data_IF_085850334471
#
_entry.id   IF_085850334471
#
_cell.length_a   1.000
_cell.length_b   1.000
_cell.length_c   1.000
_cell.angle_alpha   90.00
_cell.angle_beta   90.00
_cell.angle_gamma   90.00
#
_symmetry.space_group_name_H-M   'P 1'
#
loop_
_entity.id
_entity.type
_entity.pdbx_description
1 polymer ?
#
# COMPACT_ATOMS: atom_id res chain seq x y z
N UNK A 1 8.90 -10.72 -8.85
CA UNK A 1 7.62 -9.87 -9.07
C UNK A 1 7.60 -8.32 -9.11
N UNK A 2 6.19 -8.45 -9.84
CA UNK A 2 6.00 -6.43 -9.98
C UNK A 2 4.58 -6.20 -9.08
N UNK A 3 4.29 -5.45 -8.59
CA UNK A 3 3.25 -4.70 -8.36
C UNK A 3 2.69 -3.80 -9.40
N UNK A 4 1.55 -4.35 -10.32
CA UNK A 4 1.23 -3.26 -11.27
C UNK A 4 0.26 -2.05 -11.09
N UNK A 5 0.80 -1.19 -11.52
CA UNK A 5 0.76 0.44 -11.36
C UNK A 5 -0.35 0.79 -9.79
N UNK A 6 1.23 0.61 -8.83
CA UNK A 6 0.41 0.28 -7.44
C UNK A 6 -0.09 1.52 -7.01
N UNK A 7 0.39 2.96 -7.50
CA UNK A 7 0.18 3.92 -6.57
C UNK A 7 -1.80 4.72 -7.37
N UNK A 8 -1.73 3.81 -8.12
CA UNK A 8 -3.02 4.32 -9.23
C UNK A 8 -4.06 3.10 -8.92
N UNK A 9 -3.71 1.86 -8.23
CA UNK A 9 -4.88 0.93 -7.73
C UNK A 9 -5.22 0.95 -5.61
N UNK A 10 -4.63 1.75 -5.50
CA UNK A 10 -4.66 1.76 -3.84
C UNK A 10 -6.01 2.35 -3.29
N UNK A 11 -7.74 1.71 -3.43
CA UNK A 11 -8.85 1.96 -2.90
C UNK A 11 -8.18 3.28 -1.43
N UNK A 12 -8.85 3.97 -1.83
CA UNK A 12 -8.66 5.20 -0.57
C UNK A 12 -8.98 4.28 1.27
N UNK A 13 -10.26 3.84 1.41
CA UNK A 13 -10.55 3.61 2.28
C UNK A 13 -9.86 2.10 2.75
N UNK A 14 -9.26 1.13 1.92
CA UNK A 14 -7.87 0.22 2.63
C UNK A 14 -6.67 0.87 2.56
N UNK A 15 -6.38 1.75 2.00
CA UNK A 15 -5.02 2.51 1.70
C UNK A 15 -4.94 3.73 3.44
N UNK A 16 -6.11 4.40 3.61
CA UNK A 16 -6.47 4.72 5.17
C UNK A 16 -6.43 4.06 5.86
N UNK A 17 -7.31 2.62 5.82
CA UNK A 17 -7.57 1.48 7.07
C UNK A 17 -5.77 0.90 6.92
N UNK A 18 -5.13 1.11 6.02
CA UNK A 18 -3.97 -0.10 6.60
C UNK A 18 -2.61 1.63 7.32
N UNK A 19 -2.84 2.65 6.70
CA UNK A 19 -1.97 3.91 7.71
C UNK A 19 -2.68 3.80 9.03
N UNK A 20 -4.00 3.81 9.20
CA UNK A 20 -4.56 3.35 10.57
C UNK A 20 -3.97 2.40 11.28
N UNK A 21 -4.00 0.85 11.10
CA UNK A 21 -3.46 0.23 11.74
C UNK A 21 -1.93 0.11 12.11
N UNK A 22 -1.18 0.92 10.94
CA UNK A 22 0.24 0.81 11.31
C UNK A 22 0.05 2.40 12.34
N UNK A 23 -0.10 2.96 12.76
CA UNK A 23 -0.06 4.62 13.38
C UNK A 23 -0.38 3.31 14.87
N UNK A 24 -1.75 2.87 15.01
CA UNK A 24 -1.92 2.55 16.07
C UNK A 24 -0.82 1.24 16.58
N UNK A 25 -0.51 0.66 15.65
CA UNK A 25 0.78 -0.36 15.97
C UNK A 25 1.96 -0.11 16.53
N UNK A 26 2.51 1.39 15.56
CA UNK A 26 3.67 1.45 15.98
C UNK A 26 3.70 2.89 17.00
N UNK A 27 2.97 3.67 17.00
CA UNK A 27 2.39 4.85 18.16
C UNK A 27 2.39 4.71 19.31
N UNK A 28 2.76 5.43 20.62
CA UNK A 28 2.53 4.98 21.45
C UNK A 28 1.09 5.51 21.94
N UNK A 29 0.78 4.71 23.16
CA UNK A 29 -0.71 5.11 23.75
C UNK A 29 -0.24 6.55 24.25
N UNK A 30 -1.77 7.44 24.00
CA UNK A 30 -1.75 8.80 23.98
C UNK A 30 -0.91 9.73 23.02
N UNK A 31 0.08 9.11 21.66
CA UNK A 31 0.48 10.59 21.17
C UNK A 31 -0.42 11.40 20.02
N UNK A 32 0.15 12.53 20.39
CA UNK A 32 -0.02 13.30 19.55
C UNK A 32 0.35 13.64 18.29
N UNK A 33 -0.31 14.35 17.33
CA UNK A 33 -1.59 14.29 16.98
C UNK A 33 -2.45 12.86 17.00
N UNK A 34 -3.38 12.63 17.32
CA UNK A 34 -4.23 11.12 17.37
C UNK A 34 -4.34 10.99 16.04
N UNK A 35 -4.01 9.56 15.79
CA UNK A 35 -4.17 8.42 15.15
C UNK A 35 -5.09 8.85 13.61
N UNK A 36 -6.38 9.11 14.41
CA UNK A 36 -7.73 9.57 13.87
C UNK A 36 -7.25 10.96 12.93
N UNK A 37 -6.98 11.62 13.40
CA UNK A 37 -6.52 12.87 13.18
C UNK A 37 -5.60 13.39 12.13
N UNK A 38 -4.58 11.85 12.02
CA UNK A 38 -3.93 11.89 10.83
C UNK A 38 -4.33 11.38 9.67
N UNK A 39 -5.06 10.71 9.74
CA UNK A 39 -5.97 9.85 8.98
C UNK A 39 -7.31 10.71 8.10
N UNK A 40 -7.65 11.74 8.97
CA UNK A 40 -8.31 12.99 8.38
C UNK A 40 -7.57 13.80 7.30
N UNK A 41 -6.34 13.94 7.83
CA UNK A 41 -5.33 14.27 6.85
C UNK A 41 -5.23 14.03 5.61
N UNK A 42 -5.04 12.83 5.92
CA UNK A 42 -4.75 11.57 4.53
C UNK A 42 -5.67 11.25 3.54
N UNK A 43 -7.40 11.40 4.62
CA UNK A 43 -8.36 11.37 3.55
C UNK A 43 -8.36 13.12 2.47
N UNK A 44 -7.93 13.73 3.26
CA UNK A 44 -7.91 14.98 2.09
C UNK A 44 -7.13 15.55 1.40
N UNK A 45 -5.75 14.86 1.84
CA UNK A 45 -4.89 15.00 0.62
C UNK A 45 -5.29 14.00 -0.77
N UNK A 46 -5.97 12.97 -0.04
CA UNK A 46 -6.46 12.08 -1.26
C UNK A 46 -7.55 12.61 -2.18
N UNK A 47 -8.18 13.23 -1.18
CA UNK A 47 -10.07 13.57 -2.10
C UNK A 47 -9.97 14.94 -2.35
N UNK A 48 -9.06 15.76 -1.85
CA UNK A 48 -8.96 17.13 -2.38
C UNK A 48 -7.85 17.37 -3.15
N UNK A 49 -7.55 16.34 -3.88
CA UNK A 49 -6.08 16.38 -5.55
C UNK A 49 -6.81 16.66 -6.08
N UNK A 50 -6.56 18.10 -6.63
CA UNK A 50 -6.63 19.01 -7.61
C UNK A 50 -5.69 19.20 -8.92
N UNK A 51 -5.62 19.06 -10.06
CA UNK A 51 -4.13 19.64 -10.58
C UNK A 51 -4.55 20.13 -12.08
N UNK A 52 -4.50 21.23 -12.45
CA UNK A 52 -4.09 21.73 -13.91
C UNK A 52 -4.36 21.06 -15.01
N UNK A 53 -4.28 20.53 -16.18
CA UNK A 53 -4.35 19.94 -17.19
C UNK A 53 -4.59 20.39 -18.66
N UNK A 54 -3.36 21.24 -19.69
CA UNK A 54 -4.11 22.39 -20.15
C UNK A 54 -4.90 23.75 -19.57
N UNK A 55 -5.70 23.98 -20.46
CA UNK A 55 -6.76 24.68 -19.64
C UNK A 55 -8.05 24.77 -18.74
N UNK A 56 -8.08 23.29 -18.48
CA UNK A 56 -9.08 22.61 -17.21
C UNK A 56 -8.77 21.92 -15.84
N UNK A 57 -9.53 22.66 -15.38
CA UNK A 57 -9.21 22.23 -13.88
C UNK A 57 -9.56 20.71 -13.78
N UNK A 58 -8.49 19.88 -13.27
CA UNK A 58 -9.49 18.50 -12.74
C UNK A 58 -8.92 18.02 -11.04
N UNK A 59 -9.93 17.43 -10.86
CA UNK A 59 -10.24 16.46 -9.66
C UNK A 59 -9.97 14.84 -9.95
N UNK A 60 -8.80 14.44 -9.01
CA UNK A 60 -8.30 12.86 -9.14
C UNK A 60 -9.11 12.48 -8.00
N UNK A 61 -10.01 11.56 -8.28
CA UNK A 61 -10.86 10.86 -7.91
C UNK A 61 -11.27 9.60 -7.25
N UNK A 62 -9.81 8.88 -7.85
CA UNK A 62 -9.52 7.73 -7.39
C UNK A 62 -7.85 7.80 -7.22
N UNK A 63 -7.20 6.72 -6.19
CA UNK A 63 -5.89 6.90 -6.25
C UNK A 63 -4.95 7.84 -5.56
N UNK A 64 -3.57 7.70 -4.98
CA UNK A 64 -2.99 8.63 -4.60
C UNK A 64 -2.65 9.60 -5.42
N UNK A 65 -2.19 10.86 -5.67
CA UNK A 65 -1.50 11.69 -6.54
C UNK A 65 -0.16 10.94 -6.71
N UNK A 66 0.11 11.09 -7.81
CA UNK A 66 1.63 10.47 -8.01
C UNK A 66 2.52 12.35 -8.02
N UNK A 67 3.39 12.19 -6.87
CA UNK A 67 3.90 13.53 -6.51
C UNK A 67 3.67 14.19 -5.56
N UNK A 68 3.11 13.56 -5.06
CA UNK A 68 2.50 14.13 -3.32
C UNK A 68 3.73 13.56 -2.34
N UNK A 69 4.09 14.03 -1.56
CA UNK A 69 5.24 14.15 -0.65
C UNK A 69 4.69 12.76 0.63
N UNK A 70 3.61 12.51 0.83
CA UNK A 70 2.93 11.80 1.37
C UNK A 70 3.15 9.91 0.36
N UNK A 71 2.44 10.23 -0.67
CA UNK A 71 2.11 9.39 -1.39
C UNK A 71 3.14 7.70 -1.51
N UNK A 72 4.56 7.73 -1.42
CA UNK A 72 5.25 7.31 -1.24
C UNK A 72 4.96 6.35 0.03
N UNK A 73 5.26 7.11 1.14
CA UNK A 73 4.73 6.33 2.97
C UNK A 73 3.42 5.69 2.29
N UNK A 74 2.53 6.41 2.13
CA UNK A 74 0.70 5.65 2.11
C UNK A 74 1.11 4.35 1.58
N UNK A 75 1.95 4.40 0.35
CA UNK A 75 1.67 3.11 -0.69
C UNK A 75 2.15 2.10 0.01
N UNK A 76 3.71 2.31 0.47
CA UNK A 76 4.54 1.48 1.40
C UNK A 76 3.74 0.81 2.96
N UNK A 77 2.60 1.81 3.35
CA UNK A 77 1.81 1.11 4.61
C UNK A 77 0.65 0.22 3.38
N UNK A 78 -0.05 0.70 3.31
CA UNK A 78 -0.79 -0.20 2.47
C UNK A 78 -0.17 -1.55 1.83
N UNK A 79 0.54 -1.61 1.03
CA UNK A 79 1.67 -2.66 0.81
C UNK A 79 2.33 -3.47 1.93
N UNK A 80 3.00 -3.07 2.83
CA UNK A 80 2.98 -3.89 3.83
C UNK A 80 1.87 -4.77 4.90
N UNK A 81 0.59 -4.09 4.94
CA UNK A 81 -0.71 -4.85 5.15
C UNK A 81 -0.71 -5.42 4.23
N UNK A 82 -0.66 -5.61 3.20
CA UNK A 82 -0.94 -6.71 1.72
C UNK A 82 -0.06 -7.89 1.87
N UNK A 83 0.96 -7.60 1.95
CA UNK A 83 1.97 -8.88 2.04
C UNK A 83 1.95 -9.43 3.23
N UNK A 84 1.53 -8.69 4.40
CA UNK A 84 1.62 -9.27 5.67
C UNK A 84 0.19 -10.63 5.66
N UNK A 85 -0.99 -10.19 5.06
CA UNK A 85 -2.13 -11.18 4.59
C UNK A 85 -1.75 -12.00 3.34
N UNK A 86 -1.22 -11.81 2.29
CA UNK A 86 -1.08 -12.74 1.27
C UNK A 86 0.03 -13.31 1.81
N UNK A 87 1.30 -13.70 2.51
CA UNK A 87 2.35 -14.35 3.41
C UNK A 87 1.61 -15.41 4.15
N UNK A 88 1.08 -14.80 5.12
CA UNK A 88 0.22 -14.90 6.20
C UNK A 88 -0.73 -16.60 5.60
N UNK A 89 -1.39 -16.00 4.50
CA UNK A 89 -2.22 -17.30 4.31
C UNK A 89 -1.80 -18.08 3.08
N UNK A 90 -0.57 -17.79 2.40
CA UNK A 90 0.41 -18.47 2.15
C UNK A 90 0.70 -20.43 2.52
N UNK A 91 0.33 -21.13 2.31
CA UNK A 91 0.74 -22.88 2.54
C UNK A 91 2.42 -22.97 2.82
N UNK A 92 3.22 -22.43 1.17
CA UNK A 92 4.55 -22.43 1.54
C UNK A 92 4.77 -21.46 1.20
N UNK A 93 6.03 -20.34 2.27
CA UNK A 93 6.45 -19.21 2.17
C UNK A 93 8.08 -19.15 1.34
N UNK A 94 8.21 -17.73 0.33
CA UNK A 94 9.55 -18.06 0.00
C UNK A 94 10.55 -18.21 0.87
N UNK A 95 11.86 -17.99 0.73
CA UNK A 95 13.00 -18.41 1.92
C UNK A 95 13.52 -16.65 2.36
N UNK A 96 13.00 -16.00 1.37
CA UNK A 96 13.76 -14.82 0.87
C UNK A 96 12.26 -13.75 0.04
N UNK A 97 12.22 -12.86 1.06
CA UNK A 97 10.93 -11.70 0.47
C UNK A 97 11.52 -10.57 1.19
N UNK A 98 11.91 -9.45 -0.22
CA UNK A 98 12.08 -8.36 -0.25
C UNK A 98 11.39 -7.39 -1.02
N UNK A 99 10.82 -6.16 -0.97
CA UNK A 99 10.40 -5.36 -1.93
C UNK A 99 10.74 -3.91 -1.36
N UNK A 100 11.11 -3.40 -3.01
CA UNK A 100 11.75 -1.69 -3.09
C UNK A 100 10.31 -1.13 -3.87
N UNK A 101 9.81 -0.54 -3.25
CA UNK A 101 8.48 -0.05 -4.10
C UNK A 101 7.69 -0.83 -4.47
N UNK A 102 7.73 -1.06 -5.67
CA UNK A 102 7.20 -1.98 -6.42
C UNK A 102 7.40 -3.23 -6.60
N UNK A 103 8.58 -2.97 -6.87
CA UNK A 103 9.43 -3.95 -7.10
C UNK A 103 9.71 -5.64 -5.84
N UNK A 104 9.19 -6.39 -6.19
CA UNK A 104 9.87 -7.33 -5.31
C UNK A 104 10.67 -8.63 -5.73
N UNK A 105 11.98 -9.01 -5.05
CA UNK A 105 12.76 -9.52 -4.82
C UNK A 105 12.08 -11.14 -3.97
N UNK A 106 12.19 -12.06 -4.72
CA UNK A 106 11.91 -13.30 -3.58
C UNK A 106 13.00 -14.29 -3.77
N UNK A 107 13.38 -15.18 -3.26
CA UNK A 107 14.18 -16.60 -3.47
C UNK A 107 13.68 -17.90 -2.83
N UNK A 108 12.52 -18.50 -3.81
CA UNK A 108 12.02 -19.92 -3.43
C UNK A 108 12.82 -21.40 -3.61
N UNK A 109 12.45 -21.81 -3.14
CA UNK A 109 12.99 -23.61 -2.85
C UNK A 109 12.03 -24.58 -2.58
N UNK A 110 10.90 -24.22 -2.90
CA UNK A 110 10.11 -25.82 -2.72
C UNK A 110 9.44 -25.94 -4.02
N UNK A 111 10.02 -25.61 -5.14
CA UNK A 111 10.22 -26.43 -6.33
C UNK A 111 9.24 -25.20 -7.54
N UNK A 112 8.68 -25.67 -8.40
CA UNK A 112 8.22 -24.42 -9.79
C UNK A 112 6.71 -24.58 -9.48
N UNK A 113 6.38 -26.14 -9.15
CA UNK A 113 4.49 -26.39 -9.17
C UNK A 113 4.16 -25.64 -8.11
N UNK A 114 4.94 -25.61 -6.29
CA UNK A 114 4.20 -24.99 -5.58
C UNK A 114 4.43 -23.42 -5.62
N UNK A 115 5.68 -22.39 -6.33
CA UNK A 115 5.43 -21.43 -6.82
C UNK A 115 4.29 -20.94 -7.94
N UNK A 116 3.99 -21.37 -8.86
CA UNK A 116 2.94 -21.22 -10.16
C UNK A 116 1.18 -21.26 -8.40
N UNK A 117 1.01 -22.17 -7.54
CA UNK A 117 0.02 -22.09 -6.78
C UNK A 117 0.09 -20.80 -5.88
N UNK A 118 1.62 -20.72 -5.49
CA UNK A 118 2.12 -19.50 -4.25
C UNK A 118 1.40 -18.29 -5.39
N UNK A 119 2.21 -17.82 -6.27
CA UNK A 119 1.54 -16.52 -7.32
C UNK A 119 0.28 -16.36 -7.50
N UNK A 120 -0.60 -17.81 -8.03
CA UNK A 120 -1.61 -17.60 -8.10
C UNK A 120 -3.06 -17.08 -6.90
N UNK A 121 -2.72 -17.38 -6.07
CA UNK A 121 -3.42 -17.06 -4.95
C UNK A 121 -3.72 -15.46 -4.60
N UNK A 122 -4.89 -15.17 -4.62
CA UNK A 122 -5.87 -14.16 -4.10
C UNK A 122 -4.99 -13.30 -3.30
N UNK A 123 -4.61 -12.24 -3.70
CA UNK A 123 -4.35 -11.44 -2.56
C UNK A 123 -5.66 -10.70 -1.91
#
# INVERSE_FOLDING_TARGET
MDVNALYTNIPHGEGIGACKSALEKWRGPNSSPSSTFLCDLIEIILTCNCFQFADDMWRQIHCAAIGTCMTPSYANLFMSELEDKFLASAATKPKIWLRYIDDIFLVWTHGRSNLDTFIAQPC
#
